data_IF_932595808258
#
_entry.id   IF_932595808258
#
_cell.length_a   1.000
_cell.length_b   1.000
_cell.length_c   1.000
_cell.angle_alpha   90.00
_cell.angle_beta   90.00
_cell.angle_gamma   90.00
#
_symmetry.space_group_name_H-M   'P 1'
#
loop_
_entity.id
_entity.type
_entity.pdbx_description
1 polymer ?
#
# COMPACT_ATOMS: atom_id res chain seq x y z
N UNK A 1 -68.66 -17.00 39.87
CA UNK A 1 -69.40 -17.59 40.78
C UNK A 1 -68.07 -18.54 41.60
N UNK A 2 -68.11 -18.78 43.04
CA UNK A 2 -67.60 -19.88 43.57
C UNK A 2 -66.74 -21.00 42.79
N UNK A 3 -65.85 -21.65 43.00
CA UNK A 3 -64.79 -21.88 44.48
C UNK A 3 -63.64 -22.56 43.92
N UNK A 4 -62.56 -23.36 44.39
CA UNK A 4 -62.60 -23.14 46.15
C UNK A 4 -60.79 -23.60 46.13
N UNK A 5 -60.48 -22.96 47.05
CA UNK A 5 -59.60 -23.22 48.44
C UNK A 5 -58.81 -24.53 48.31
N UNK A 6 -57.44 -24.73 48.61
CA UNK A 6 -57.04 -25.36 49.51
C UNK A 6 -55.18 -25.06 49.62
N UNK A 7 -53.91 -24.73 49.95
CA UNK A 7 -54.15 -25.37 51.44
C UNK A 7 -53.32 -24.24 52.22
N UNK A 8 -53.11 -24.47 53.49
CA UNK A 8 -51.92 -23.51 53.97
C UNK A 8 -50.96 -24.36 54.75
N UNK A 9 -49.70 -23.84 55.07
CA UNK A 9 -48.78 -23.77 56.27
C UNK A 9 -47.89 -22.63 56.60
N UNK A 10 -47.89 -22.44 57.53
CA UNK A 10 -47.62 -21.17 58.57
C UNK A 10 -46.07 -21.79 59.07
N UNK A 11 -44.97 -20.84 59.29
CA UNK A 11 -44.25 -20.12 60.30
C UNK A 11 -43.76 -18.78 60.95
N UNK A 12 -44.07 -18.18 61.83
CA UNK A 12 -43.33 -17.52 62.38
C UNK A 12 -41.56 -17.24 62.37
N UNK A 13 -41.00 -16.38 63.11
CA UNK A 13 -41.57 -14.93 63.84
C UNK A 13 -40.46 -13.96 63.43
N UNK A 14 -41.29 -12.60 63.57
CA UNK A 14 -39.90 -11.56 64.47
C UNK A 14 -38.78 -11.19 64.78
N UNK A 15 -38.28 -10.19 64.30
CA UNK A 15 -37.72 -8.51 64.19
C UNK A 15 -36.58 -8.68 65.11
N UNK A 16 -35.18 -8.83 65.12
CA UNK A 16 -34.24 -7.98 65.50
C UNK A 16 -33.76 -6.88 64.55
N UNK A 17 -33.59 -5.67 64.70
CA UNK A 17 -32.33 -5.07 63.78
C UNK A 17 -31.13 -4.55 64.32
N UNK A 18 -30.03 -4.72 63.51
CA UNK A 18 -28.70 -3.98 63.71
C UNK A 18 -28.28 -3.35 62.49
N UNK A 19 -27.66 -2.44 62.45
CA UNK A 19 -27.27 -1.70 61.60
C UNK A 19 -25.75 -1.73 61.18
N UNK A 20 -25.08 -3.04 60.40
CA UNK A 20 -23.94 -2.87 60.36
C UNK A 20 -23.38 -1.76 59.10
N UNK A 21 -22.74 -0.82 59.04
CA UNK A 21 -22.12 -0.04 58.92
C UNK A 21 -20.83 -0.94 57.67
N UNK A 22 -20.86 -1.38 56.38
CA UNK A 22 -19.60 -1.88 55.79
C UNK A 22 -19.74 -0.77 54.60
N UNK A 23 -18.81 -0.18 55.01
CA UNK A 23 -17.50 0.90 54.10
C UNK A 23 -16.58 0.23 52.78
N UNK A 24 -17.33 -0.71 51.76
CA UNK A 24 -16.37 -1.36 50.61
C UNK A 24 -16.26 -0.14 50.42
N UNK A 25 -15.25 0.12 49.92
CA UNK A 25 -14.72 1.20 49.03
C UNK A 25 -14.64 0.85 47.65
N UNK A 26 -15.21 1.41 46.60
CA UNK A 26 -15.28 1.43 45.39
C UNK A 26 -14.33 1.96 44.29
N UNK A 27 -13.34 0.75 44.57
CA UNK A 27 -12.19 0.96 43.68
C UNK A 27 -12.37 0.78 42.26
N UNK A 28 -13.44 1.57 41.33
CA UNK A 28 -13.39 1.59 39.86
C UNK A 28 -12.01 2.19 39.26
N UNK A 29 -11.78 1.86 38.15
CA UNK A 29 -10.68 2.18 37.71
C UNK A 29 -10.48 3.51 37.78
N UNK A 30 -8.93 3.89 38.45
CA UNK A 30 -8.48 5.50 39.05
C UNK A 30 -8.26 5.87 37.67
N UNK A 31 -9.37 7.42 37.51
CA UNK A 31 -8.39 8.61 36.76
C UNK A 31 -6.89 8.72 36.70
N UNK A 32 -6.67 8.72 35.62
CA UNK A 32 -5.51 9.38 35.81
C UNK A 32 -5.22 10.98 36.14
N UNK A 33 -4.90 11.44 37.62
CA UNK A 33 -5.03 12.29 37.66
C UNK A 33 -3.35 13.22 37.14
N UNK A 34 -2.78 12.65 36.43
CA UNK A 34 -1.47 13.30 35.19
C UNK A 34 -1.20 12.18 34.77
N UNK A 35 -1.13 12.76 33.30
CA UNK A 35 -0.54 11.61 32.11
C UNK A 35 1.26 12.21 31.67
N UNK A 36 2.04 11.43 31.77
CA UNK A 36 3.53 11.61 31.19
C UNK A 36 3.66 11.11 30.15
N UNK A 37 4.01 12.20 28.90
CA UNK A 37 4.49 11.52 27.58
C UNK A 37 5.77 11.20 27.38
N UNK A 38 6.22 10.08 26.85
CA UNK A 38 7.73 10.42 26.70
C UNK A 38 8.04 9.40 25.54
N UNK A 39 9.16 10.05 24.88
CA UNK A 39 9.46 9.61 23.62
C UNK A 39 10.93 8.77 23.24
N UNK A 40 10.85 7.79 22.16
CA UNK A 40 12.03 7.08 21.90
C UNK A 40 13.35 7.98 21.39
N UNK A 41 12.96 8.70 21.02
CA UNK A 41 13.66 10.00 19.74
C UNK A 41 13.13 11.24 20.70
N UNK A 42 13.85 12.40 20.24
CA UNK A 42 13.69 14.15 20.79
C UNK A 42 14.27 14.05 19.06
N UNK A 43 14.57 13.62 17.99
CA UNK A 43 15.05 13.90 16.80
C UNK A 43 15.11 12.98 15.63
N UNK A 44 14.24 13.41 14.84
CA UNK A 44 14.17 12.30 13.52
C UNK A 44 14.41 12.87 12.05
N UNK A 45 14.30 11.98 10.88
CA UNK A 45 14.82 12.41 9.89
C UNK A 45 13.43 12.40 8.76
N UNK A 46 12.71 13.37 8.58
CA UNK A 46 11.34 13.58 7.88
C UNK A 46 11.31 12.66 6.82
N UNK A 47 11.38 11.18 6.59
CA UNK A 47 11.00 10.46 5.58
C UNK A 47 9.58 10.46 5.40
N UNK A 48 9.32 10.08 6.71
CA UNK A 48 7.85 9.53 6.82
C UNK A 48 7.67 8.24 7.23
N UNK A 49 9.33 7.28 7.35
CA UNK A 49 9.48 6.11 7.56
C UNK A 49 9.71 6.11 8.88
N UNK A 50 10.84 6.49 9.14
CA UNK A 50 11.19 6.52 10.69
C UNK A 50 9.78 7.56 11.91
N UNK A 51 9.81 6.48 12.50
CA UNK A 51 8.90 6.51 13.82
C UNK A 51 9.84 6.81 15.25
N UNK A 52 9.01 7.80 15.34
CA UNK A 52 8.93 7.69 17.40
C UNK A 52 7.70 7.41 17.76
N UNK A 53 8.25 6.27 18.51
CA UNK A 53 7.53 5.75 19.73
C UNK A 53 7.03 6.60 20.93
N UNK A 54 5.88 6.86 21.00
CA UNK A 54 5.25 7.80 22.08
C UNK A 54 4.71 6.60 23.52
N UNK A 55 5.22 6.99 24.44
CA UNK A 55 5.01 6.08 25.43
C UNK A 55 4.21 7.10 26.57
N UNK A 56 3.22 6.48 27.33
CA UNK A 56 2.22 7.42 27.91
C UNK A 56 2.18 7.00 29.16
N UNK A 57 2.33 7.22 30.61
CA UNK A 57 2.93 6.74 32.46
C UNK A 57 1.28 7.93 32.32
N UNK A 58 1.01 7.08 33.65
CA UNK A 58 -0.05 7.89 34.47
C UNK A 58 1.14 8.26 35.90
N UNK A 59 -0.05 8.69 37.15
CA UNK A 59 0.68 8.93 38.35
C UNK A 59 1.70 7.89 38.86
N UNK A 60 0.92 6.68 38.79
CA UNK A 60 1.73 5.40 39.34
C UNK A 60 3.06 5.09 38.54
N UNK A 61 3.05 5.40 37.50
CA UNK A 61 3.98 5.17 36.75
C UNK A 61 3.63 3.25 35.75
N UNK A 62 2.29 3.30 35.68
CA UNK A 62 1.62 2.09 35.16
C UNK A 62 1.92 2.64 33.21
N UNK A 63 2.11 1.86 32.54
CA UNK A 63 1.79 2.53 30.83
C UNK A 63 0.34 2.17 31.23
N UNK A 64 -0.03 3.39 29.98
CA UNK A 64 -1.22 3.93 29.87
C UNK A 64 -1.94 4.01 28.05
N UNK A 65 -0.69 3.60 27.58
CA UNK A 65 -0.48 4.06 25.96
C UNK A 65 -1.57 3.61 25.36
N UNK A 66 -2.06 2.39 25.50
CA UNK A 66 -3.23 1.84 24.87
C UNK A 66 -4.89 2.35 25.05
N UNK A 67 -4.75 3.01 26.15
CA UNK A 67 -5.87 3.68 26.50
C UNK A 67 -5.52 5.21 26.82
N UNK A 68 -4.96 6.03 25.80
CA UNK A 68 -5.13 7.25 25.50
C UNK A 68 -5.38 7.88 24.15
N UNK A 69 -5.91 8.63 23.67
CA UNK A 69 -5.94 9.41 22.67
C UNK A 69 -4.49 10.30 22.75
N UNK A 70 -3.78 10.07 21.61
CA UNK A 70 -2.38 10.58 21.28
C UNK A 70 -3.01 11.76 20.30
N UNK A 71 -1.95 12.73 20.09
CA UNK A 71 -1.60 14.32 19.60
C UNK A 71 -0.49 14.27 19.10
N UNK A 72 -0.52 14.71 17.89
CA UNK A 72 1.13 15.42 16.95
C UNK A 72 0.00 16.60 16.52
N UNK A 73 0.95 18.12 16.95
CA UNK A 73 0.26 19.26 17.00
C UNK A 73 -0.91 19.82 16.97
N UNK A 74 -2.05 18.58 17.78
CA UNK A 74 -3.33 19.17 18.39
C UNK A 74 -4.17 18.16 17.08
N UNK A 75 -3.20 17.83 16.15
CA UNK A 75 -4.07 16.66 15.56
C UNK A 75 -3.89 15.07 15.68
N UNK A 76 -5.41 13.84 16.18
CA UNK A 76 -5.40 13.20 16.37
C UNK A 76 -4.53 11.88 15.74
N UNK A 77 -3.89 10.64 15.92
CA UNK A 77 -3.48 10.41 15.28
C UNK A 77 -3.55 8.58 16.50
N UNK A 78 -3.05 7.46 15.60
CA UNK A 78 -3.47 6.13 16.06
C UNK A 78 -2.37 5.64 16.14
N UNK A 79 -2.08 4.80 17.00
CA UNK A 79 -1.45 3.49 17.57
C UNK A 79 -0.10 4.64 18.33
N UNK A 80 1.10 3.59 18.68
CA UNK A 80 2.01 4.37 20.06
C UNK A 80 3.40 4.89 18.63
N UNK A 81 3.07 4.66 17.56
CA UNK A 81 4.43 5.23 16.94
C UNK A 81 3.85 6.30 15.87
N UNK A 82 4.65 7.92 15.79
CA UNK A 82 3.99 8.87 15.04
C UNK A 82 5.70 8.72 14.13
N UNK A 83 5.18 8.99 13.02
CA UNK A 83 5.92 9.07 11.88
C UNK A 83 5.87 10.59 10.88
N UNK A 84 6.64 10.95 11.38
CA UNK A 84 6.55 12.76 10.70
C UNK A 84 7.59 12.57 8.85
N UNK A 85 6.39 13.05 8.36
CA UNK A 85 7.15 13.99 6.76
C UNK A 85 7.52 14.85 6.60
N UNK A 86 7.73 16.01 7.39
CA UNK A 86 7.96 17.73 7.12
C UNK A 86 8.83 17.79 8.04
N UNK A 87 9.70 18.96 7.86
CA UNK A 87 10.79 18.92 8.53
C UNK A 87 10.16 20.74 9.33
N UNK A 88 10.24 20.27 10.77
CA UNK A 88 9.35 20.91 11.79
C UNK A 88 9.82 20.44 13.03
N UNK A 89 9.58 21.23 14.26
CA UNK A 89 9.45 21.30 15.82
C UNK A 89 8.34 20.34 15.06
N UNK A 90 7.75 19.17 15.90
CA UNK A 90 6.65 18.82 15.97
C UNK A 90 6.44 18.35 17.75
N UNK A 91 4.84 19.01 18.48
CA UNK A 91 4.17 18.63 19.57
C UNK A 91 3.53 18.01 19.73
N UNK A 92 4.08 16.49 20.21
CA UNK A 92 3.16 15.47 20.49
C UNK A 92 2.58 15.37 22.34
N UNK A 93 1.30 14.94 22.19
CA UNK A 93 0.96 15.11 23.35
C UNK A 93 -0.49 14.01 23.50
N UNK A 94 -0.94 13.27 24.72
CA UNK A 94 -1.71 12.46 24.99
C UNK A 94 -2.78 13.05 26.38
N UNK A 95 -4.24 12.51 25.97
CA UNK A 95 -4.96 12.97 26.72
C UNK A 95 -6.56 11.65 27.15
N UNK A 96 -6.49 11.45 28.61
CA UNK A 96 -7.72 10.35 29.24
C UNK A 96 -8.76 11.21 29.46
N UNK A 97 -10.06 11.39 28.78
CA UNK A 97 -11.03 11.86 29.05
C UNK A 97 -10.95 13.48 29.17
N UNK A 98 -11.11 14.08 30.55
CA UNK A 98 -10.43 16.04 30.29
C UNK A 98 -9.20 15.65 30.38
N UNK A 99 -8.25 14.57 31.24
CA UNK A 99 -6.84 15.06 31.45
C UNK A 99 -5.66 14.97 30.48
N UNK A 100 -5.26 16.07 30.22
CA UNK A 100 -3.99 16.13 29.33
C UNK A 100 -2.62 15.35 29.52
N UNK A 101 -1.79 15.36 28.91
CA UNK A 101 -0.37 15.36 29.10
C UNK A 101 0.63 16.65 29.52
N UNK A 102 1.81 16.26 29.60
CA UNK A 102 3.25 17.20 28.78
C UNK A 102 2.83 17.14 27.99
N UNK A 103 3.36 18.42 27.38
CA UNK A 103 4.07 18.05 25.57
C UNK A 103 5.23 17.59 25.92
N UNK A 104 5.68 17.20 24.78
CA UNK A 104 7.16 16.33 24.31
C UNK A 104 7.21 16.87 22.89
N UNK A 105 8.62 16.77 22.58
CA UNK A 105 8.90 17.54 21.28
C UNK A 105 9.81 17.10 20.54
N UNK A 106 9.32 16.81 19.29
CA UNK A 106 10.54 16.06 18.27
C UNK A 106 10.92 16.67 17.15
N UNK A 107 12.20 17.32 16.94
CA UNK A 107 12.65 17.94 15.82
C UNK A 107 12.52 17.00 14.68
N UNK A 108 12.13 17.54 13.79
CA UNK A 108 11.96 16.55 12.46
C UNK A 108 13.19 17.48 11.07
N UNK A 109 14.11 16.90 11.15
CA UNK A 109 15.44 17.26 9.92
C UNK A 109 14.99 16.95 8.66
N UNK A 110 15.52 17.87 7.60
CA UNK A 110 15.57 17.08 6.33
C UNK A 110 15.90 15.68 6.23
N UNK A 111 15.85 14.80 5.39
CA UNK A 111 16.60 13.52 5.06
C UNK A 111 17.87 14.00 4.62
N UNK A 112 19.01 12.75 4.57
CA UNK A 112 19.97 13.24 3.10
C UNK A 112 19.56 12.50 2.05
N UNK A 113 19.81 13.19 0.87
CA UNK A 113 19.68 12.72 -0.37
C UNK A 113 19.70 11.65 -0.40
N UNK A 114 18.66 10.82 -0.72
CA UNK A 114 18.86 9.42 -1.47
C UNK A 114 20.09 9.39 -2.78
N UNK A 115 20.51 8.26 -2.69
CA UNK A 115 21.40 7.76 -3.72
C UNK A 115 20.66 6.95 -4.91
N UNK A 116 19.12 7.08 -4.71
CA UNK A 116 18.30 6.48 -5.63
C UNK A 116 17.65 7.18 -6.05
N UNK A 117 17.08 6.95 -7.40
CA UNK A 117 16.30 7.98 -8.04
C UNK A 117 14.63 7.10 -7.54
N UNK A 118 13.68 8.17 -7.47
CA UNK A 118 12.75 7.96 -7.42
C UNK A 118 11.82 7.42 -8.71
N UNK A 119 11.25 6.17 -9.16
CA UNK A 119 11.10 6.27 -9.60
C UNK A 119 9.15 5.85 -10.17
N UNK A 120 8.41 6.12 -10.63
CA UNK A 120 7.05 5.88 -10.61
C UNK A 120 6.14 4.70 -11.19
N UNK A 121 5.24 4.13 -11.10
CA UNK A 121 4.34 3.08 -11.24
C UNK A 121 2.54 3.40 -11.83
N UNK A 122 2.11 3.17 -12.92
CA UNK A 122 0.98 3.56 -13.27
C UNK A 122 0.77 2.33 -14.14
N UNK A 123 -0.58 1.72 -13.65
CA UNK A 123 -1.39 0.92 -13.89
C UNK A 123 -2.69 1.23 -14.70
N UNK A 124 -2.76 1.39 -16.33
CA UNK A 124 -3.33 1.53 -16.54
C UNK A 124 -4.61 0.93 -17.08
N UNK A 125 -5.70 0.98 -16.44
CA UNK A 125 -6.97 -0.13 -16.70
C UNK A 125 -7.67 0.09 -18.06
N UNK A 126 -7.71 -1.09 -18.85
CA UNK A 126 -7.73 -0.84 -20.19
C UNK A 126 -8.67 -1.98 -20.86
N UNK A 127 -8.95 -1.44 -22.41
CA UNK A 127 -9.53 -2.58 -22.90
C UNK A 127 -9.65 -2.47 -24.45
N UNK A 128 -9.74 -3.20 -25.58
CA UNK A 128 -9.38 -3.34 -27.04
C UNK A 128 -10.69 -2.82 -27.88
N UNK A 129 -11.87 -3.03 -26.66
CA UNK A 129 -13.53 -2.53 -26.51
C UNK A 129 -13.15 -1.02 -25.92
N UNK A 130 -12.28 -0.50 -25.54
CA UNK A 130 -12.85 0.97 -24.99
C UNK A 130 -12.28 2.15 -25.86
N UNK A 131 -13.50 2.64 -26.61
CA UNK A 131 -13.51 3.97 -27.32
C UNK A 131 -12.71 4.82 -26.59
N UNK A 132 -12.34 4.66 -25.59
CA UNK A 132 -12.11 6.05 -24.88
C UNK A 132 -10.23 5.80 -24.51
N UNK A 133 -9.84 4.78 -24.56
CA UNK A 133 -8.61 4.23 -24.05
C UNK A 133 -7.33 4.64 -24.42
N UNK A 134 -7.80 5.12 -26.11
CA UNK A 134 -6.63 5.40 -26.68
C UNK A 134 -5.95 6.65 -26.99
N UNK A 135 -7.04 7.87 -26.14
CA UNK A 135 -6.34 8.72 -24.93
C UNK A 135 -5.81 8.66 -24.23
N UNK A 136 -5.79 8.34 -23.40
CA UNK A 136 -5.05 7.87 -21.68
C UNK A 136 -3.71 7.24 -22.00
N UNK A 137 -3.94 5.95 -23.22
CA UNK A 137 -3.13 5.71 -23.42
C UNK A 137 -1.73 6.46 -24.59
N UNK A 138 -2.19 7.23 -25.01
CA UNK A 138 -1.40 8.24 -26.14
C UNK A 138 -0.87 9.03 -24.92
N UNK A 139 -2.24 9.67 -24.08
CA UNK A 139 -1.06 10.54 -22.87
C UNK A 139 -0.04 10.30 -21.87
N UNK A 140 0.13 9.43 -22.02
CA UNK A 140 0.52 8.06 -21.08
C UNK A 140 2.04 7.81 -21.70
N UNK A 141 1.92 7.62 -23.07
CA UNK A 141 2.81 6.90 -23.78
C UNK A 141 4.04 8.32 -24.15
N UNK A 142 3.25 9.29 -24.66
CA UNK A 142 4.25 10.75 -24.72
C UNK A 142 4.27 11.19 -23.74
N UNK A 143 3.96 10.99 -22.36
CA UNK A 143 4.75 10.87 -20.80
C UNK A 143 6.05 10.42 -21.01
N UNK A 144 5.84 8.97 -20.81
CA UNK A 144 6.79 7.65 -20.28
C UNK A 144 8.09 8.21 -21.53
N UNK A 145 7.54 8.39 -22.80
CA UNK A 145 8.94 8.65 -23.69
C UNK A 145 9.90 9.73 -23.01
N UNK A 146 9.15 10.88 -22.51
CA UNK A 146 10.16 11.63 -22.01
C UNK A 146 10.62 11.30 -20.50
N UNK A 147 9.97 10.48 -20.03
CA UNK A 147 9.91 10.71 -18.54
C UNK A 147 10.29 9.28 -17.81
N UNK A 148 11.49 8.36 -18.67
CA UNK A 148 11.49 6.68 -18.56
C UNK A 148 11.56 6.11 -16.91
N UNK A 149 11.39 7.68 -16.00
CA UNK A 149 11.55 6.64 -14.27
C UNK A 149 9.76 7.11 -14.69
N UNK A 150 8.80 7.01 -15.14
CA UNK A 150 7.46 6.47 -14.98
C UNK A 150 7.46 5.31 -15.61
N UNK A 151 7.30 4.05 -15.37
CA UNK A 151 6.69 2.84 -15.86
C UNK A 151 5.46 2.30 -16.07
N UNK A 152 4.66 2.15 -17.29
CA UNK A 152 3.12 1.84 -17.04
C UNK A 152 3.37 0.11 -17.11
N UNK A 153 2.29 0.17 -16.97
CA UNK A 153 1.67 -1.45 -16.92
C UNK A 153 0.22 -1.29 -17.39
N UNK A 154 0.03 -2.36 -18.37
CA UNK A 154 -1.57 -2.30 -19.07
C UNK A 154 -2.16 -3.09 -18.76
N UNK A 155 -3.18 -2.88 -17.67
CA UNK A 155 -4.36 -3.84 -17.23
C UNK A 155 -5.22 -4.07 -17.88
N UNK A 156 -5.16 -5.05 -19.00
CA UNK A 156 -6.50 -5.41 -19.87
C UNK A 156 -7.29 -6.10 -19.21
N UNK A 157 -9.17 -5.83 -19.57
CA UNK A 157 -10.00 -6.49 -19.15
C UNK A 157 -11.20 -5.86 -19.43
N UNK A 158 -12.25 -5.94 -18.56
CA UNK A 158 -13.55 -5.23 -18.29
C UNK A 158 -14.50 -5.55 -19.19
N UNK A 159 -14.39 -6.48 -20.20
CA UNK A 159 -15.35 -6.97 -21.41
C UNK A 159 -15.46 -8.17 -21.76
N UNK A 160 -16.27 -9.05 -21.95
CA UNK A 160 -16.26 -10.81 -22.32
C UNK A 160 -15.91 -10.37 -23.95
N UNK A 161 -14.98 -11.55 -24.36
CA UNK A 161 -14.28 -11.34 -25.56
C UNK A 161 -12.54 -9.98 -25.72
N UNK A 162 -12.39 -9.77 -24.60
CA UNK A 162 -11.23 -8.38 -24.56
C UNK A 162 -10.01 -9.85 -24.65
N UNK A 163 -9.36 -9.57 -25.68
CA UNK A 163 -8.23 -10.76 -25.71
C UNK A 163 -6.76 -10.84 -24.46
N UNK A 164 -6.76 -9.81 -24.12
CA UNK A 164 -5.71 -9.66 -22.99
C UNK A 164 -6.10 -9.88 -21.80
N UNK A 165 -7.13 -9.90 -21.72
CA UNK A 165 -8.15 -9.59 -20.07
C UNK A 165 -6.86 -10.61 -19.10
N UNK A 166 -6.92 -9.57 -17.92
CA UNK A 166 -5.91 -10.21 -17.15
C UNK A 166 -6.40 -11.14 -15.82
N UNK A 167 -6.03 -12.41 -15.75
CA UNK A 167 -6.72 -13.44 -14.97
C UNK A 167 -7.23 -12.95 -13.30
N UNK A 168 -6.29 -11.93 -12.68
CA UNK A 168 -6.92 -11.31 -11.50
C UNK A 168 -7.44 -9.85 -11.46
N UNK A 169 -8.22 -9.50 -12.78
CA UNK A 169 -8.87 -7.94 -13.18
C UNK A 169 -9.62 -7.57 -11.87
N UNK A 170 -10.77 -8.22 -11.31
CA UNK A 170 -11.85 -8.07 -10.35
C UNK A 170 -11.01 -7.73 -9.12
N UNK A 171 -9.87 -8.56 -8.53
CA UNK A 171 -9.29 -8.24 -7.26
C UNK A 171 -8.59 -6.63 -7.59
N UNK A 172 -8.40 -6.28 -8.71
CA UNK A 172 -7.44 -5.12 -9.18
C UNK A 172 -8.68 -4.42 -8.70
N UNK A 173 -9.93 -4.11 -9.49
CA UNK A 173 -10.73 -3.40 -9.82
C UNK A 173 -11.42 -2.83 -8.19
N UNK A 174 -12.08 -3.92 -7.56
CA UNK A 174 -12.11 -3.88 -6.06
C UNK A 174 -11.62 -3.48 -5.07
N UNK A 175 -10.09 -3.62 -5.52
CA UNK A 175 -9.31 -2.98 -4.25
C UNK A 175 -8.76 -1.34 -4.81
N UNK A 176 -9.06 -1.15 -6.03
CA UNK A 176 -8.87 0.00 -6.40
C UNK A 176 -10.35 0.81 -6.79
N UNK A 177 -11.20 0.42 -6.34
CA UNK A 177 -12.58 0.84 -6.69
C UNK A 177 -12.57 1.00 -8.39
N UNK A 178 -12.53 0.25 -9.18
CA UNK A 178 -12.34 1.02 -10.33
C UNK A 178 -14.30 0.61 -10.96
N UNK A 179 -14.75 1.58 -11.68
CA UNK A 179 -16.19 1.39 -11.97
C UNK A 179 -16.18 1.34 -13.44
N UNK A 180 -15.37 1.61 -14.57
CA UNK A 180 -14.82 1.45 -16.00
C UNK A 180 -13.84 2.05 -16.08
N UNK A 181 -13.84 1.81 -17.90
CA UNK A 181 -12.29 2.15 -18.37
C UNK A 181 -12.45 3.53 -19.38
N UNK A 182 -11.41 4.22 -19.36
CA UNK A 182 -9.68 3.97 -19.39
C UNK A 182 -9.87 4.53 -17.61
N UNK A 183 -9.29 3.58 -16.90
CA UNK A 183 -8.83 4.12 -15.71
C UNK A 183 -6.79 3.48 -15.03
N UNK A 184 -6.49 4.98 -15.11
CA UNK A 184 -4.99 4.25 -14.62
C UNK A 184 -4.91 4.92 -12.72
N UNK A 185 -4.04 3.88 -12.18
CA UNK A 185 -3.84 3.88 -11.11
C UNK A 185 -2.44 4.58 -10.67
N UNK A 186 -1.58 5.68 -10.05
CA UNK A 186 -0.51 5.93 -10.00
C UNK A 186 -0.03 5.55 -8.87
N UNK A 187 1.22 5.00 -8.69
CA UNK A 187 2.03 3.96 -7.57
C UNK A 187 0.46 3.47 -6.58
N UNK A 188 -0.44 2.65 -6.93
CA UNK A 188 -1.03 1.60 -6.48
C UNK A 188 -1.87 2.56 -5.41
N UNK A 189 -1.76 3.86 -5.35
CA UNK A 189 -2.46 4.95 -4.19
C UNK A 189 -3.18 5.70 -4.63
N UNK A 190 -3.88 6.34 -5.88
CA UNK A 190 -4.32 7.33 -6.29
C UNK A 190 -5.11 7.58 -7.74
N UNK A 191 -5.96 7.32 -8.40
CA UNK A 191 -6.43 7.63 -9.75
C UNK A 191 -5.32 8.83 -10.80
N UNK A 192 -4.99 8.87 -11.79
CA UNK A 192 -4.06 9.66 -11.90
C UNK A 192 -5.09 10.04 -13.24
N UNK A 193 -5.50 11.54 -12.88
CA UNK A 193 -6.24 12.44 -13.71
C UNK A 193 -5.68 12.89 -15.17
N UNK A 194 -4.95 11.41 -15.74
CA UNK A 194 -4.43 12.33 -16.59
C UNK A 194 -3.21 13.29 -17.24
N UNK A 195 -3.23 14.24 -15.51
CA UNK A 195 -2.51 15.54 -15.58
C UNK A 195 -1.07 14.86 -15.47
N UNK A 196 0.20 15.49 -16.11
CA UNK A 196 1.58 15.65 -16.16
C UNK A 196 1.71 16.33 -14.75
N UNK A 197 1.10 16.96 -13.93
CA UNK A 197 1.90 17.86 -12.89
C UNK A 197 1.80 16.68 -11.84
N UNK A 198 0.98 15.60 -11.87
CA UNK A 198 0.57 14.62 -10.62
C UNK A 198 2.00 13.87 -10.95
N UNK A 199 2.63 13.15 -11.63
CA UNK A 199 3.65 12.80 -12.27
C UNK A 199 4.41 12.90 -11.87
N UNK A 200 4.95 14.14 -12.16
CA UNK A 200 6.06 14.93 -12.42
C UNK A 200 6.22 15.53 -10.47
N UNK A 201 5.15 15.71 -9.76
CA UNK A 201 5.01 16.03 -8.69
C UNK A 201 5.33 14.42 -7.46
N UNK A 202 5.08 12.81 -8.06
CA UNK A 202 5.20 11.72 -7.17
C UNK A 202 6.99 11.26 -8.22
N UNK A 203 7.51 11.76 -8.78
CA UNK A 203 8.77 11.46 -9.34
C UNK A 203 9.68 12.70 -8.46
N UNK A 204 9.28 13.46 -7.84
CA UNK A 204 10.12 14.52 -6.83
C UNK A 204 9.98 14.01 -6.04
N UNK A 205 9.45 12.63 -5.02
CA UNK A 205 9.37 12.26 -3.88
C UNK A 205 11.27 11.78 -3.68
N UNK A 206 11.25 12.20 -2.32
CA UNK A 206 12.55 11.04 -1.77
C UNK A 206 12.31 9.52 -1.71
N UNK A 207 13.60 8.64 -2.20
CA UNK A 207 13.44 7.03 -2.38
C UNK A 207 14.00 6.82 -1.52
N UNK A 208 13.36 6.37 -0.90
CA UNK A 208 13.49 5.45 0.58
C UNK A 208 14.02 3.83 0.00
N UNK A 209 14.30 3.40 -0.90
CA UNK A 209 15.07 2.51 -1.79
C UNK A 209 14.98 2.22 -3.12
N UNK A 210 16.28 1.63 -3.50
CA UNK A 210 16.58 0.93 -4.48
C UNK A 210 16.18 0.02 -5.42
N UNK A 211 15.63 -0.77 -6.56
CA UNK A 211 15.75 -2.20 -7.00
C UNK A 211 16.74 -1.92 -7.65
N UNK A 212 17.27 -3.48 -8.20
CA UNK A 212 18.06 -4.28 -8.96
C UNK A 212 17.09 -5.39 -9.65
N UNK A 213 17.18 -6.10 -10.64
CA UNK A 213 16.29 -7.15 -11.34
C UNK A 213 17.59 -7.84 -12.02
N UNK A 214 17.81 -8.67 -12.35
CA UNK A 214 18.43 -9.98 -12.83
C UNK A 214 17.64 -11.28 -13.16
N UNK A 215 17.49 -11.03 -14.75
CA UNK A 215 16.87 -11.68 -15.29
C UNK A 215 17.54 -12.79 -16.52
N UNK A 216 16.54 -14.21 -16.83
CA UNK A 216 17.22 -14.84 -17.92
C UNK A 216 16.07 -15.69 -18.44
N UNK A 217 16.31 -15.97 -19.34
CA UNK A 217 15.08 -17.03 -20.22
C UNK A 217 15.99 -18.42 -20.44
N UNK A 218 15.18 -19.14 -19.85
CA UNK A 218 15.10 -20.59 -19.58
C UNK A 218 13.93 -21.65 -19.50
N UNK A 219 14.04 -22.25 -21.01
CA UNK A 219 12.99 -23.66 -20.91
C UNK A 219 11.21 -23.16 -20.69
N UNK A 220 11.38 -21.95 -21.58
CA UNK A 220 9.88 -20.94 -21.31
C UNK A 220 9.88 -20.71 -20.36
N UNK A 221 10.56 -20.33 -19.33
CA UNK A 221 10.25 -19.45 -18.45
C UNK A 221 11.13 -17.89 -18.06
N UNK A 222 11.15 -17.61 -17.31
CA UNK A 222 11.54 -16.15 -17.16
C UNK A 222 12.34 -15.98 -15.85
N UNK A 223 13.14 -16.30 -15.71
CA UNK A 223 13.68 -16.78 -14.10
C UNK A 223 14.85 -15.79 -13.88
N UNK A 224 14.57 -15.62 -11.94
CA UNK A 224 15.62 -14.15 -11.72
C UNK A 224 15.75 -14.11 -10.24
N UNK A 225 16.00 -12.43 -10.10
CA UNK A 225 16.18 -11.86 -8.87
C UNK A 225 15.53 -11.04 -8.96
N UNK A 226 14.72 -10.53 -7.68
CA UNK A 226 14.65 -8.56 -7.36
C UNK A 226 15.64 -8.44 -6.51
N UNK A 227 16.31 -7.84 -6.47
CA UNK A 227 16.86 -6.85 -5.18
C UNK A 227 16.55 -5.43 -4.92
N UNK A 228 16.45 -5.52 -3.42
CA UNK A 228 15.97 -4.27 -2.80
C UNK A 228 17.13 -3.75 -2.03
N UNK A 229 17.74 -2.30 -2.17
CA UNK A 229 18.68 -2.09 -1.06
C UNK A 229 18.13 -0.86 -0.58
N UNK A 230 18.06 -0.60 0.67
CA UNK A 230 17.07 0.11 1.57
C UNK A 230 18.05 1.40 2.24
N UNK A 231 17.55 3.11 1.75
CA UNK A 231 18.49 3.73 2.42
C UNK A 231 17.98 4.57 4.00
N UNK A 232 17.22 3.24 4.81
CA UNK A 232 16.39 3.73 5.75
C UNK A 232 16.03 2.22 6.70
N UNK A 233 16.10 2.35 7.93
CA UNK A 233 16.01 1.35 8.64
C UNK A 233 14.78 1.81 9.30
N UNK A 234 13.60 0.74 9.22
CA UNK A 234 12.36 0.73 9.75
C UNK A 234 11.20 -0.63 9.75
N UNK A 235 10.26 -0.46 10.63
CA UNK A 235 9.43 -1.73 11.05
C UNK A 235 8.40 -1.33 10.29
N UNK A 236 8.06 -0.94 9.21
CA UNK A 236 6.75 -0.12 8.78
C UNK A 236 6.61 -1.53 7.32
N UNK A 237 5.98 -2.59 7.51
CA UNK A 237 5.44 -3.82 6.51
C UNK A 237 5.45 -3.54 5.17
N UNK A 238 6.41 -4.13 4.09
CA UNK A 238 6.57 -3.64 2.73
C UNK A 238 6.59 -4.97 2.28
N UNK A 239 6.38 -4.84 1.01
CA UNK A 239 6.38 -5.87 0.70
C UNK A 239 6.65 -5.91 -1.45
N UNK A 240 7.43 -6.54 -2.15
CA UNK A 240 7.85 -6.86 -3.42
C UNK A 240 6.81 -7.46 -4.25
N UNK A 241 6.07 -7.21 -5.11
CA UNK A 241 5.67 -7.64 -6.40
C UNK A 241 6.28 -7.46 -7.54
N UNK A 242 5.90 -8.61 -8.28
CA UNK A 242 7.34 -8.81 -9.84
C UNK A 242 6.28 -9.47 -10.79
N UNK A 243 6.03 -8.82 -11.72
CA UNK A 243 5.39 -8.47 -12.52
C UNK A 243 5.95 -8.78 -14.24
N UNK A 244 5.63 -9.80 -14.85
CA UNK A 244 5.83 -10.18 -16.25
C UNK A 244 4.63 -9.28 -17.36
N UNK A 245 4.92 -8.53 -17.78
CA UNK A 245 4.37 -7.66 -18.88
C UNK A 245 4.99 -7.72 -20.29
N UNK A 246 4.06 -7.88 -21.43
CA UNK A 246 4.75 -8.51 -22.72
C UNK A 246 4.52 -7.35 -23.58
N UNK A 247 5.35 -6.53 -24.45
CA UNK A 247 5.30 -5.51 -25.86
C UNK A 247 4.33 -6.64 -27.28
N UNK A 248 3.96 -5.62 -28.05
CA UNK A 248 3.88 -6.00 -29.24
C UNK A 248 2.52 -6.72 -29.84
N UNK A 249 1.77 -6.68 -28.83
CA UNK A 249 0.65 -7.51 -28.66
C UNK A 249 -0.42 -7.01 -29.81
N UNK A 250 -0.74 -7.63 -30.75
CA UNK A 250 -1.37 -6.90 -32.07
C UNK A 250 -3.02 -7.19 -31.67
N UNK A 251 -3.69 -6.08 -31.75
CA UNK A 251 -5.19 -6.55 -31.39
C UNK A 251 -5.99 -5.32 -32.38
N UNK A 252 -7.39 -5.19 -32.90
CA UNK A 252 -7.82 -3.97 -33.14
C UNK A 252 -8.84 -3.29 -31.86
N UNK A 253 -8.24 -2.19 -31.96
CA UNK A 253 -8.08 -1.21 -30.54
C UNK A 253 -9.99 -0.40 -31.47
N UNK A 254 -11.19 -0.41 -30.50
CA UNK A 254 -12.12 0.57 -30.61
C UNK A 254 -11.76 1.88 -30.04
N UNK A 255 -11.91 2.93 -31.43
CA UNK A 255 -11.55 4.45 -31.04
C UNK A 255 -12.54 5.56 -31.58
N UNK A 256 -12.90 6.19 -30.34
CA UNK A 256 -13.82 7.56 -30.41
C UNK A 256 -12.93 8.84 -30.69
N UNK A 257 -11.82 8.51 -31.15
CA UNK A 257 -11.14 10.18 -31.76
C UNK A 257 -9.76 9.83 -32.83
N UNK A 258 -10.34 10.56 -33.69
CA UNK A 258 -9.58 11.15 -35.11
C UNK A 258 -8.09 11.46 -34.82
N UNK A 259 -8.00 12.18 -34.06
CA UNK A 259 -6.71 12.25 -33.59
C UNK A 259 -5.74 11.16 -32.95
N UNK A 260 -6.34 10.38 -32.15
CA UNK A 260 -5.19 9.18 -31.93
C UNK A 260 -5.22 7.59 -33.01
N UNK A 261 -5.93 8.29 -34.41
CA UNK A 261 -6.26 7.09 -35.46
C UNK A 261 -7.63 7.06 -35.82
N UNK A 262 -7.36 6.28 -36.62
CA UNK A 262 -8.62 5.67 -37.31
C UNK A 262 -9.89 5.88 -36.36
N UNK A 263 -11.23 5.76 -37.10
CA UNK A 263 -12.20 5.97 -36.09
C UNK A 263 -13.42 5.01 -37.38
N UNK A 264 -14.08 3.67 -36.45
CA UNK A 264 -14.36 3.61 -35.44
C UNK A 264 -13.28 2.58 -34.45
N UNK A 265 -12.19 2.38 -35.43
CA UNK A 265 -11.57 1.13 -35.03
C UNK A 265 -10.28 1.71 -35.49
N UNK A 266 -9.17 1.53 -35.12
CA UNK A 266 -7.56 1.45 -35.48
C UNK A 266 -7.42 -0.30 -35.29
N UNK A 267 -7.27 -0.40 -36.68
CA UNK A 267 -6.80 -2.16 -37.01
C UNK A 267 -5.46 -2.18 -36.98
N UNK A 268 -5.30 -3.67 -36.93
CA UNK A 268 -3.59 -3.99 -35.74
C UNK A 268 -3.32 -2.90 -34.53
N UNK A 269 -3.81 -2.76 -34.09
CA UNK A 269 -3.18 -1.39 -33.21
C UNK A 269 -1.79 -2.43 -31.71
N UNK A 270 -0.86 -2.08 -31.66
CA UNK A 270 -0.08 -2.81 -31.13
C UNK A 270 0.09 -2.06 -29.29
N UNK A 271 -0.22 -2.99 -29.30
CA UNK A 271 -0.17 -2.93 -27.23
C UNK A 271 1.09 -2.88 -26.26
N UNK A 272 1.60 -2.37 -25.88
CA UNK A 272 2.35 -2.14 -25.16
C UNK A 272 2.83 -2.73 -23.28
N UNK A 273 3.84 -3.05 -22.50
CA UNK A 273 3.22 -3.03 -20.92
C UNK A 273 2.45 -3.94 -20.77
N UNK A 274 1.97 -4.97 -21.53
CA UNK A 274 0.74 -5.51 -20.96
C UNK A 274 0.79 -6.83 -20.10
N UNK A 275 -0.37 -6.46 -18.65
CA UNK A 275 0.16 -7.51 -17.84
C UNK A 275 -0.44 -8.89 -18.01
N UNK A 276 0.75 -9.84 -17.90
CA UNK A 276 0.40 -11.04 -18.34
C UNK A 276 0.17 -11.96 -17.18
N UNK A 277 1.32 -11.63 -15.90
CA UNK A 277 1.38 -12.96 -14.68
C UNK A 277 2.07 -12.17 -14.03
N UNK A 278 1.94 -12.37 -12.46
CA UNK A 278 2.64 -11.80 -11.14
C UNK A 278 3.14 -13.14 -10.68
N UNK A 279 4.21 -13.28 -9.91
CA UNK A 279 5.33 -14.10 -9.20
C UNK A 279 4.60 -14.72 -7.79
N UNK A 280 3.87 -13.94 -7.30
CA UNK A 280 3.48 -14.24 -5.98
C UNK A 280 1.95 -14.77 -6.38
N UNK A 281 1.68 -15.54 -5.37
CA UNK A 281 0.00 -16.36 -5.65
C UNK A 281 -0.98 -14.91 -4.65
N UNK A 282 -0.17 -14.04 -3.49
CA UNK A 282 -0.65 -13.02 -3.39
C UNK A 282 -0.39 -11.33 -4.38
N UNK A 283 -1.28 -12.17 -5.03
CA UNK A 283 -0.98 -11.20 -6.86
C UNK A 283 -1.30 -9.92 -6.50
N UNK A 284 -2.19 -9.47 -5.85
CA UNK A 284 -2.15 -8.05 -4.96
C UNK A 284 -1.04 -7.26 -4.09
N UNK A 285 -1.01 -8.01 -3.34
CA UNK A 285 -0.35 -7.34 -1.99
C UNK A 285 1.14 -8.17 -2.25
N UNK A 286 2.40 -8.72 -3.03
CA UNK A 286 2.98 -9.60 -3.33
C UNK A 286 3.69 -10.47 -1.83
N UNK A 287 4.83 -10.60 -2.54
CA UNK A 287 5.80 -10.60 -1.07
C UNK A 287 5.95 -10.60 0.02
N UNK A 288 6.20 -11.14 1.01
CA UNK A 288 6.34 -9.85 2.29
C UNK A 288 8.27 -10.15 2.20
N UNK A 289 8.91 -8.88 2.07
CA UNK A 289 9.68 -8.48 3.05
C UNK A 289 10.33 -8.48 4.56
N UNK A 290 10.78 -9.43 4.88
CA UNK A 290 11.50 -9.17 6.28
C UNK A 290 11.77 -8.07 6.88
N UNK A 291 11.06 -7.75 8.08
CA UNK A 291 11.42 -6.46 8.57
C UNK A 291 12.48 -6.25 9.14
N UNK A 292 13.22 -7.17 9.39
CA UNK A 292 14.72 -7.54 9.84
C UNK A 292 16.03 -7.17 8.83
N UNK A 293 14.95 -7.29 7.73
CA UNK A 293 16.15 -6.89 6.03
C UNK A 293 15.59 -5.36 5.92
N UNK A 294 14.70 -4.96 6.42
CA UNK A 294 14.49 -3.44 6.22
C UNK A 294 15.88 -2.10 7.46
N UNK A 295 16.77 -2.21 6.94
CA UNK A 295 17.85 -1.98 7.29
C UNK A 295 18.56 -1.07 6.63
N UNK A 296 19.08 0.52 6.86
CA UNK A 296 19.41 1.47 5.76
C UNK A 296 21.12 0.97 5.24
N UNK A 297 21.35 0.54 4.17
CA UNK A 297 22.45 0.09 3.68
C UNK A 297 22.75 -1.58 3.15
N UNK A 298 21.24 -2.51 3.46
CA UNK A 298 21.17 -3.59 3.40
C UNK A 298 20.63 -3.99 1.98
N UNK A 299 21.02 -5.29 2.21
CA UNK A 299 20.06 -5.69 0.19
C UNK A 299 19.38 -6.90 0.45
N UNK A 300 18.36 -6.75 0.27
CA UNK A 300 17.46 -8.01 0.09
C UNK A 300 17.28 -8.85 -1.17
N UNK A 301 17.36 -10.06 -1.46
CA UNK A 301 16.87 -10.59 -2.46
C UNK A 301 15.67 -11.15 -2.57
N UNK A 302 15.03 -11.21 -3.57
CA UNK A 302 13.96 -12.20 -4.09
C UNK A 302 14.22 -13.03 -5.47
N UNK A 303 13.80 -14.18 -5.16
CA UNK A 303 14.51 -15.38 -6.30
C UNK A 303 12.56 -15.16 -7.10
N UNK A 304 12.55 -15.33 -8.70
CA UNK A 304 11.41 -15.71 -8.83
C UNK A 304 11.57 -16.55 -10.52
N UNK A 305 10.29 -17.31 -10.57
CA UNK A 305 9.97 -17.65 -11.88
C UNK A 305 8.84 -17.35 -12.56
N UNK A 306 8.70 -16.96 -13.76
CA UNK A 306 7.42 -16.40 -14.22
C UNK A 306 7.55 -17.53 -15.94
N UNK A 307 6.35 -18.24 -15.52
CA UNK A 307 6.14 -19.14 -17.00
C UNK A 307 5.87 -18.29 -18.00
N UNK A 308 6.43 -18.16 -18.92
CA UNK A 308 5.67 -17.25 -20.57
C UNK A 308 4.31 -17.88 -21.08
N UNK A 309 4.17 -18.86 -20.66
CA UNK A 309 2.50 -19.72 -20.89
C UNK A 309 1.73 -19.53 -19.53
N UNK A 310 0.01 -19.30 -20.02
CA UNK A 310 -0.59 -18.99 -18.76
C UNK A 310 -1.97 -19.34 -19.64
N UNK A 311 -3.37 -18.19 -19.35
CA UNK A 311 -4.42 -18.12 -19.63
C UNK A 311 -5.01 -17.02 -19.24
N UNK A 312 -5.84 -16.39 -19.99
CA UNK A 312 -6.36 -14.84 -20.01
C UNK A 312 -7.49 -15.16 -18.54
N UNK A 313 -8.28 -14.18 -18.44
CA UNK A 313 -8.96 -14.04 -17.38
C UNK A 313 -10.47 -14.59 -18.27
N UNK A 314 -10.65 -14.75 -19.57
CA UNK A 314 -11.63 -15.36 -20.42
C UNK A 314 -11.15 -16.75 -20.74
N UNK A 315 -10.48 -17.71 -19.98
CA UNK A 315 -9.94 -18.94 -20.18
C UNK A 315 -9.07 -19.23 -21.34
N UNK A 316 -8.47 -18.24 -22.33
CA UNK A 316 -8.39 -18.24 -23.26
C UNK A 316 -6.47 -18.60 -23.17
N UNK A 317 -5.82 -19.43 -23.68
CA UNK A 317 -4.50 -20.32 -23.13
C UNK A 317 -3.48 -19.00 -24.34
N UNK A 318 -2.47 -18.60 -23.71
CA UNK A 318 -1.03 -17.74 -24.55
C UNK A 318 0.19 -18.25 -24.38
N UNK A 319 0.80 -17.82 -24.99
CA UNK A 319 2.38 -17.84 -24.64
C UNK A 319 3.02 -16.48 -25.26
N UNK A 320 3.37 -15.99 -24.21
CA UNK A 320 4.05 -14.67 -24.47
C UNK A 320 5.53 -14.88 -24.79
N UNK A 321 6.14 -13.78 -25.87
CA UNK A 321 7.38 -14.10 -26.71
C UNK A 321 8.60 -13.25 -25.86
N UNK A 322 9.18 -13.86 -25.41
CA UNK A 322 10.44 -13.70 -24.13
C UNK A 322 11.13 -12.55 -25.13
N UNK A 323 11.56 -11.74 -26.00
CA UNK A 323 12.07 -11.10 -26.30
C UNK A 323 11.01 -9.67 -26.50
N UNK A 324 10.05 -9.53 -26.04
CA UNK A 324 8.95 -8.69 -26.03
C UNK A 324 8.69 -8.17 -24.70
N UNK A 325 9.20 -9.48 -23.42
CA UNK A 325 8.62 -9.47 -22.59
C UNK A 325 9.45 -8.53 -21.60
N UNK A 326 8.82 -7.56 -20.73
CA UNK A 326 9.79 -7.02 -19.36
C UNK A 326 9.67 -7.76 -17.97
N UNK A 327 10.35 -7.71 -16.97
CA UNK A 327 10.07 -8.00 -15.64
C UNK A 327 10.14 -6.36 -14.98
N UNK A 328 8.80 -6.29 -14.47
CA UNK A 328 8.44 -4.98 -13.65
C UNK A 328 8.55 -5.10 -12.25
N UNK A 329 9.47 -4.51 -11.00
CA UNK A 329 9.03 -4.82 -9.96
C UNK A 329 9.45 -3.74 -9.12
N UNK A 330 9.03 -3.82 -8.18
CA UNK A 330 8.14 -2.93 -7.38
C UNK A 330 7.96 -3.04 -5.72
N UNK A 331 8.46 -2.14 -4.76
CA UNK A 331 7.97 -2.06 -3.26
C UNK A 331 6.77 -1.74 -3.14
N UNK A 332 6.25 -2.03 -2.29
CA UNK A 332 4.61 -1.74 -2.00
C UNK A 332 4.56 -1.54 0.01
N UNK A 333 3.81 -0.53 0.21
CA UNK A 333 3.20 -0.92 1.50
C UNK A 333 2.61 -2.22 1.91
N UNK A 334 2.92 -3.43 2.97
CA UNK A 334 2.41 -4.19 3.14
C UNK A 334 0.94 -3.77 3.85
N UNK A 335 -0.14 -4.74 3.95
CA UNK A 335 -1.23 -4.66 4.57
C UNK A 335 -1.24 -4.96 6.26
N UNK A 336 -0.32 -5.05 6.98
CA UNK A 336 -0.23 -5.02 8.29
C UNK A 336 0.66 -3.75 8.77
N UNK A 337 0.83 -2.70 7.69
CA UNK A 337 1.87 -1.26 8.19
C UNK A 337 0.90 -0.74 9.19
N UNK A 338 2.01 -0.80 10.12
CA UNK A 338 1.60 0.44 10.86
C UNK A 338 1.44 1.77 10.98
N UNK A 339 1.96 2.58 9.85
CA UNK A 339 1.74 3.75 9.24
C UNK A 339 -0.16 4.42 8.50
N UNK A 340 -0.70 3.00 8.56
CA UNK A 340 -2.06 2.60 7.64
C UNK A 340 -1.74 3.42 6.06
N UNK A 341 -0.49 3.82 5.51
CA UNK A 341 -0.73 3.85 4.14
C UNK A 341 -0.71 2.80 3.19
N UNK A 342 0.04 3.17 1.93
CA UNK A 342 -0.83 2.06 0.50
C UNK A 342 -0.28 2.58 -0.37
N UNK A 343 0.17 1.64 -1.22
CA UNK A 343 0.97 2.11 -2.77
C UNK A 343 2.17 1.74 -2.84
N UNK A 344 2.81 1.69 -3.92
CA UNK A 344 4.10 1.52 -4.55
C UNK A 344 5.11 2.76 -3.74
N UNK A 345 6.13 2.03 -3.63
CA UNK A 345 7.07 3.08 -2.79
C UNK A 345 8.38 3.45 -3.78
N UNK A 346 8.70 2.50 -4.38
CA UNK A 346 9.98 2.51 -5.31
C UNK A 346 9.74 1.29 -6.69
N UNK A 347 9.91 1.61 -7.81
CA UNK A 347 9.93 0.88 -8.75
C UNK A 347 11.12 0.48 -9.72
N UNK A 348 11.24 -0.24 -10.72
CA UNK A 348 12.67 -0.53 -11.63
C UNK A 348 11.76 -1.66 -12.77
N UNK A 349 12.19 -1.33 -13.86
CA UNK A 349 12.47 -2.66 -15.03
C UNK A 349 13.67 -2.57 -15.77
N UNK A 350 13.52 -4.14 -16.21
CA UNK A 350 14.44 -4.98 -17.48
C UNK A 350 13.43 -5.58 -17.80
N UNK A 351 14.30 -5.71 -19.34
CA UNK A 351 13.81 -6.50 -20.66
C UNK A 351 13.95 -8.02 -20.29
N UNK A 352 13.23 -8.72 -20.26
CA UNK A 352 13.52 -10.33 -19.86
C UNK A 352 14.41 -10.99 -20.65
N UNK A 353 15.67 -11.46 -19.46
CA UNK A 353 16.93 -11.57 -20.09
C UNK A 353 18.05 -10.98 -19.61
N UNK A 354 17.60 -9.14 -19.30
CA UNK A 354 18.51 -8.07 -19.41
C UNK A 354 18.84 -8.53 -17.54
N UNK A 355 19.84 -7.97 -17.48
CA UNK A 355 20.22 -7.41 -15.60
C UNK A 355 20.38 -6.02 -15.95
N UNK A 356 19.39 -5.31 -14.93
CA UNK A 356 19.32 -3.91 -14.46
C UNK A 356 19.71 -3.57 -13.05
N UNK A 357 20.88 -3.06 -12.81
CA UNK A 357 21.75 -2.65 -11.39
C UNK A 357 20.60 -1.30 -10.93
N UNK A 358 21.21 -1.24 -9.56
CA UNK A 358 20.81 -0.16 -8.84
C UNK A 358 21.23 0.77 -9.93
N UNK A 359 20.37 2.13 -9.61
CA UNK A 359 20.48 3.69 -10.20
C UNK A 359 21.05 4.33 -9.25
#
# INVERSE_FOLDING_TARGET
>A
MRKFVCGTLLLAAAIAGTTSSCSKGDSGPSVPDSLKVSLSATTLSGTGFDGVTVTVKDRSGADVTGAVQLYADGVKFTGPVFYPDKVKTVKISAQKGSVPSNIAEVVVTAPEASPFTQKILVEDFTGTWCKYCTRAADILTRYTSKQPACISVGVHGGRAGEPFTYQYLNTFMDRFAIDGFPWAVLNRDSKWNENPALLDAALKKWAPLGLAIESKIESGNITGKVKVKFNLTTNVDMRVVIMLVEDKLVADQENAYAEYGTVPTIKNYVHTNTLRRIASDDVFSGDPIPSTAVTKGNVWEKTFSLSTTGRTGIGTDYTAIPANCKVVAFVQYGPENSTGRKGAINVQYTNAGDTKDFD
#
